data_IF_087694893239
#
_entry.id   IF_087694893239
#
_cell.length_a   1.000
_cell.length_b   1.000
_cell.length_c   1.000
_cell.angle_alpha   90.00
_cell.angle_beta   90.00
_cell.angle_gamma   90.00
#
_symmetry.space_group_name_H-M   'P 1'
#
loop_
_entity.id
_entity.type
_entity.pdbx_description
1 polymer ?
#
# COMPACT_ATOMS: atom_id res chain seq x y z
N UNK A 1 5.54 -8.78 8.53
CA UNK A 1 5.82 -7.38 8.33
C UNK A 1 6.63 -6.40 9.07
N UNK A 2 7.19 -5.40 8.39
CA UNK A 2 8.24 -4.48 9.01
C UNK A 2 7.69 -3.26 9.15
N UNK A 3 7.04 -2.18 9.67
CA UNK A 3 6.53 -0.69 9.31
C UNK A 3 8.50 0.20 9.39
N UNK A 4 8.02 0.72 7.85
CA UNK A 4 8.58 1.86 7.75
C UNK A 4 8.79 3.03 7.90
N UNK A 5 8.85 3.93 7.62
CA UNK A 5 8.62 5.75 7.45
C UNK A 5 7.57 6.13 6.82
N UNK A 6 6.47 6.66 7.54
CA UNK A 6 5.54 6.97 7.06
C UNK A 6 5.90 7.65 5.39
N UNK A 7 4.69 6.93 4.45
CA UNK A 7 5.11 7.87 3.02
C UNK A 7 4.58 8.71 3.07
N UNK A 8 5.00 10.04 2.68
CA UNK A 8 4.98 11.19 1.88
C UNK A 8 4.10 11.84 0.81
N UNK A 9 2.71 11.75 0.76
CA UNK A 9 1.77 12.09 -0.32
C UNK A 9 1.67 13.04 -0.63
N UNK A 10 1.94 13.78 -2.11
CA UNK A 10 1.34 14.81 -1.99
C UNK A 10 -0.55 15.44 -2.55
N UNK A 11 -0.75 15.85 -1.38
CA UNK A 11 -2.02 16.48 -1.92
C UNK A 11 -2.62 17.43 -2.35
N UNK A 12 -2.57 17.87 -4.05
CA UNK A 12 -2.70 18.68 -4.69
C UNK A 12 -4.09 19.29 -5.11
N UNK A 13 -5.30 18.93 -3.78
CA UNK A 13 -6.65 19.59 -3.21
C UNK A 13 -6.15 20.65 -2.13
N UNK A 14 -5.08 20.21 -1.20
CA UNK A 14 -4.95 20.74 0.06
C UNK A 14 -3.56 21.38 0.05
N UNK A 15 -2.88 21.34 -1.15
CA UNK A 15 -1.45 21.68 -1.29
C UNK A 15 -0.64 21.15 0.17
N UNK A 16 -0.71 20.06 0.44
CA UNK A 16 -0.03 19.44 1.34
C UNK A 16 0.65 18.50 1.15
N UNK A 17 1.93 18.08 2.37
CA UNK A 17 2.54 16.88 2.08
C UNK A 17 1.97 15.88 3.34
N UNK A 18 1.07 15.02 2.82
CA UNK A 18 0.57 14.05 4.27
C UNK A 18 0.96 12.81 4.22
N UNK A 19 0.89 12.54 5.18
CA UNK A 19 2.13 11.10 5.52
C UNK A 19 0.82 9.99 5.82
N UNK A 20 1.26 8.66 5.34
CA UNK A 20 0.47 7.56 6.01
C UNK A 20 1.34 6.27 6.45
N UNK A 21 0.77 5.52 7.21
CA UNK A 21 1.80 4.36 7.78
C UNK A 21 2.15 3.69 6.75
N UNK A 22 3.20 3.36 6.76
CA UNK A 22 3.71 1.94 5.24
C UNK A 22 3.86 1.11 6.04
N UNK A 23 4.03 -0.53 5.55
CA UNK A 23 4.51 -1.68 6.10
C UNK A 23 5.41 -2.13 4.82
N UNK A 24 6.82 -2.69 4.61
CA UNK A 24 7.00 -3.88 4.00
C UNK A 24 7.35 -4.74 4.33
N UNK A 25 7.27 -6.08 3.43
CA UNK A 25 7.63 -7.54 3.45
C UNK A 25 8.29 -7.86 2.21
N UNK A 26 9.38 -8.15 2.37
CA UNK A 26 9.97 -8.85 1.00
C UNK A 26 10.62 -10.34 1.38
N UNK A 27 9.43 -11.08 0.57
CA UNK A 27 9.28 -12.66 0.82
C UNK A 27 10.64 -13.36 -0.37
N UNK A 28 11.79 -13.75 0.80
CA UNK A 28 13.09 -14.18 -0.03
C UNK A 28 12.63 -15.10 -1.12
N UNK A 29 11.86 -16.43 -0.77
CA UNK A 29 11.40 -17.67 -1.43
C UNK A 29 10.82 -17.05 -2.51
N UNK A 30 10.12 -16.25 -2.17
CA UNK A 30 8.79 -16.02 -3.66
C UNK A 30 9.43 -14.98 -4.66
N UNK A 31 9.73 -13.86 -4.42
CA UNK A 31 10.74 -12.56 -4.73
C UNK A 31 9.35 -11.55 -5.24
N UNK A 32 8.80 -12.29 -3.89
CA UNK A 32 7.25 -10.99 -4.12
C UNK A 32 7.82 -9.90 -2.97
N UNK A 33 7.39 -8.74 -3.34
CA UNK A 33 6.71 -7.21 -1.80
C UNK A 33 6.10 -7.26 -1.82
N UNK A 34 5.53 -6.92 -0.62
CA UNK A 34 4.47 -7.16 0.17
C UNK A 34 4.36 -5.00 0.79
N UNK A 35 3.68 -4.51 0.21
CA UNK A 35 3.40 -3.07 1.01
C UNK A 35 2.31 -2.95 1.43
N UNK A 36 1.96 -3.04 2.67
CA UNK A 36 0.84 -2.88 3.23
C UNK A 36 0.66 -1.00 4.02
N UNK A 37 -0.32 -0.77 3.51
CA UNK A 37 -0.52 0.79 3.90
C UNK A 37 -2.18 1.57 4.07
N UNK A 38 -2.22 2.65 5.00
CA UNK A 38 -3.71 3.15 5.53
C UNK A 38 -3.93 3.72 4.36
N UNK A 39 -5.64 3.84 4.15
CA UNK A 39 -6.38 4.96 3.04
C UNK A 39 -6.23 6.33 4.34
N UNK A 40 -5.79 6.29 5.40
CA UNK A 40 -6.55 7.04 6.60
C UNK A 40 -5.40 8.41 7.03
N UNK A 41 -5.35 9.47 6.41
CA UNK A 41 -4.92 10.34 7.24
C UNK A 41 -5.84 11.95 8.14
N UNK A 42 -5.89 12.15 9.00
CA UNK A 42 -6.26 13.02 9.41
C UNK A 42 -7.44 14.35 8.75
N UNK A 43 -6.68 14.75 7.83
CA UNK A 43 -7.12 15.60 6.70
C UNK A 43 -7.28 15.36 5.95
N UNK A 44 -7.53 13.94 4.89
CA UNK A 44 -7.51 13.66 3.96
C UNK A 44 -7.73 11.78 3.72
N UNK A 45 -8.08 11.20 2.70
CA UNK A 45 -7.90 9.64 2.44
C UNK A 45 -7.27 9.71 1.22
N UNK A 46 -6.05 8.96 1.40
CA UNK A 46 -4.99 8.44 -0.12
C UNK A 46 -5.83 8.10 -1.37
N UNK A 47 -6.89 7.41 -1.24
CA UNK A 47 -7.66 7.19 -2.20
C UNK A 47 -8.92 7.66 -1.98
N UNK A 48 -9.49 8.77 -2.54
CA UNK A 48 -10.53 9.26 -2.09
C UNK A 48 -11.79 8.56 -2.75
N UNK A 49 -11.65 8.14 -3.83
CA UNK A 49 -12.54 7.10 -4.40
C UNK A 49 -12.87 5.53 -3.79
N UNK A 50 -11.83 5.09 -2.71
CA UNK A 50 -12.30 4.23 -1.93
C UNK A 50 -12.08 4.40 -0.26
N UNK A 51 -13.17 5.41 -0.55
CA UNK A 51 -13.47 5.54 1.13
C UNK A 51 -13.92 4.86 1.61
N UNK A 52 -14.46 3.73 1.71
CA UNK A 52 -14.85 2.67 2.38
C UNK A 52 -13.84 1.50 2.72
N UNK A 53 -12.71 2.07 1.82
CA UNK A 53 -11.44 0.92 2.48
C UNK A 53 -10.37 1.90 3.48
N UNK A 54 -10.26 1.10 4.31
CA UNK A 54 -9.02 1.39 5.31
C UNK A 54 -7.72 1.32 5.24
N UNK A 55 -7.37 0.23 4.47
CA UNK A 55 -5.84 -0.27 3.96
C UNK A 55 -5.99 -1.07 2.65
N UNK A 56 -4.62 -1.17 2.31
CA UNK A 56 -4.53 -1.50 0.97
C UNK A 56 -3.04 -2.35 1.06
N UNK A 57 -3.11 -3.52 0.34
CA UNK A 57 -2.45 -4.03 0.18
C UNK A 57 -1.80 -4.19 -1.22
N UNK A 58 -0.48 -3.81 -1.83
CA UNK A 58 0.54 -4.04 -2.66
C UNK A 58 1.15 -5.44 -3.17
N UNK A 59 0.44 -6.18 -4.02
CA UNK A 59 2.03 -7.66 -4.00
C UNK A 59 2.11 -6.68 -5.35
N UNK A 60 3.74 -6.50 -5.21
CA UNK A 60 4.41 -6.38 -6.29
C UNK A 60 5.50 -7.67 -6.76
N UNK A 61 5.28 -7.93 -8.27
CA UNK A 61 6.30 -9.37 -8.22
C UNK A 61 4.85 -10.45 -9.46
N UNK A 62 5.09 -11.03 -9.87
CA UNK A 62 4.25 -12.16 -10.19
C UNK A 62 3.80 -13.19 -9.37
N UNK A 63 2.46 -13.11 -9.17
CA UNK A 63 1.46 -13.53 -8.23
C UNK A 63 0.55 -14.73 -9.03
N UNK A 64 0.40 -15.67 -9.01
CA UNK A 64 -0.89 -16.36 -10.25
C UNK A 64 -2.25 -16.18 -9.04
N UNK A 65 -3.38 -16.50 -9.95
CA UNK A 65 -4.83 -16.05 -9.32
C UNK A 65 -5.43 -16.96 -8.40
N UNK A 66 -4.71 -18.25 -8.59
CA UNK A 66 -4.86 -19.34 -6.73
C UNK A 66 -4.11 -18.20 -5.79
N UNK A 67 -3.07 -18.27 -5.79
CA UNK A 67 -2.36 -17.23 -4.53
C UNK A 67 -3.24 -16.49 -4.16
N UNK A 68 -3.26 -15.13 -5.11
CA UNK A 68 -4.28 -14.00 -4.58
C UNK A 68 -5.47 -14.35 -3.72
N UNK A 69 -5.68 -15.42 -5.05
CA UNK A 69 -7.25 -15.91 -4.08
C UNK A 69 -7.05 -16.49 -2.57
N UNK A 70 -6.29 -17.15 -2.28
CA UNK A 70 -5.85 -17.45 -1.12
C UNK A 70 -5.32 -16.80 -0.28
N UNK A 71 -4.63 -15.81 -0.35
CA UNK A 71 -4.10 -14.39 0.23
C UNK A 71 -5.57 -13.57 0.40
N UNK A 72 -6.35 -13.55 -0.27
CA UNK A 72 -7.71 -12.65 -0.15
C UNK A 72 -8.11 -13.46 0.85
N UNK A 73 -8.66 -14.61 1.14
CA UNK A 73 -9.25 -15.84 2.05
C UNK A 73 -8.77 -15.54 3.03
N UNK A 74 -7.20 -16.19 3.48
CA UNK A 74 -6.51 -15.81 4.74
C UNK A 74 -6.43 -14.46 5.68
N UNK A 75 -6.35 -13.08 4.78
CA UNK A 75 -6.80 -11.60 5.06
C UNK A 75 -8.09 -11.77 5.89
N UNK A 76 -9.15 -11.98 4.92
CA UNK A 76 -10.91 -12.43 5.76
C UNK A 76 -10.66 -13.24 6.79
N UNK A 77 -9.81 -14.32 7.33
CA UNK A 77 -9.78 -14.81 8.28
C UNK A 77 -9.14 -14.03 9.77
N UNK A 78 -8.50 -13.14 9.43
CA UNK A 78 -7.90 -12.01 10.36
C UNK A 78 -9.26 -11.41 11.17
N UNK A 79 -9.14 -11.57 12.48
CA UNK A 79 -9.97 -11.07 13.52
C UNK A 79 -10.16 -9.54 13.03
N UNK A 80 -11.10 -9.12 13.16
CA UNK A 80 -11.38 -7.32 12.67
C UNK A 80 -10.85 -6.90 11.15
N UNK A 81 -10.96 -7.95 10.76
CA UNK A 81 -11.21 -7.56 8.87
C UNK A 81 -12.25 -7.76 8.96
N UNK A 82 -13.08 -6.73 8.42
CA UNK A 82 -14.79 -7.04 7.65
C UNK A 82 -14.33 -7.20 6.02
N UNK A 83 -13.89 -6.76 5.52
CA UNK A 83 -13.76 -7.51 4.64
C UNK A 83 -12.49 -7.47 3.44
N UNK A 84 -11.89 -8.19 2.74
CA UNK A 84 -11.24 -8.43 1.75
C UNK A 84 -11.52 -8.44 0.32
N UNK A 85 -10.91 -7.62 -0.74
CA UNK A 85 -10.95 -8.16 -2.09
C UNK A 85 -10.09 -7.62 -3.20
N UNK A 86 -10.20 -8.11 -4.22
CA UNK A 86 -8.91 -7.76 -5.56
C UNK A 86 -9.80 -6.16 -5.90
N UNK A 87 -8.90 -5.39 -5.54
CA UNK A 87 -9.46 -3.72 -6.50
C UNK A 87 -8.83 -3.50 -8.10
N UNK A 88 -9.78 -3.52 -8.66
CA UNK A 88 -9.20 -3.13 -10.21
C UNK A 88 -8.75 -1.93 -10.17
N UNK A 89 -7.43 -1.77 -10.67
CA UNK A 89 -6.24 -1.25 -10.36
C UNK A 89 -6.79 0.11 -11.64
N UNK A 90 -7.82 -0.19 -12.39
CA UNK A 90 -8.01 1.03 -13.60
C UNK A 90 -8.53 2.22 -12.97
N UNK A 91 -9.48 1.41 -11.89
CA UNK A 91 -10.27 2.18 -10.96
C UNK A 91 -10.15 3.19 -9.82
N UNK A 92 -8.58 3.12 -9.64
CA UNK A 92 -7.85 4.13 -8.77
C UNK A 92 -7.27 5.59 -9.48
N UNK A 93 -8.03 6.08 -9.29
CA UNK A 93 -7.75 7.69 -9.41
C UNK A 93 -6.29 7.89 -8.53
N UNK A 94 -5.42 8.75 -9.37
CA UNK A 94 -4.50 9.00 -8.10
C UNK A 94 -3.29 7.57 -8.41
N UNK A 95 -3.34 6.57 -8.89
CA UNK A 95 -2.80 5.34 -8.36
C UNK A 95 -1.19 5.35 -9.44
N UNK A 96 -1.09 6.19 -10.21
CA UNK A 96 0.08 6.09 -11.00
C UNK A 96 0.94 7.06 -10.41
N UNK A 97 0.45 8.24 -9.86
CA UNK A 97 1.41 9.61 -9.08
C UNK A 97 1.48 8.43 -7.71
N UNK A 98 1.06 7.89 -6.96
CA UNK A 98 0.85 7.22 -5.63
C UNK A 98 2.00 6.37 -5.72
N UNK A 99 1.87 5.24 -6.75
CA UNK A 99 3.00 4.10 -7.52
C UNK A 99 4.51 5.03 -7.30
N UNK A 100 4.43 6.01 -8.36
CA UNK A 100 6.09 6.74 -8.12
C UNK A 100 6.37 7.27 -6.85
N UNK A 101 5.40 8.08 -5.85
CA UNK A 101 5.72 8.44 -4.81
C UNK A 101 6.54 7.65 -4.00
N UNK A 102 5.59 6.02 -4.02
CA UNK A 102 5.73 4.87 -3.10
C UNK A 102 7.39 4.68 -3.58
N UNK A 103 7.93 4.72 -5.50
CA UNK A 103 8.84 4.11 -5.58
C UNK A 103 10.28 4.72 -5.26
N UNK A 104 9.65 6.33 -5.14
CA UNK A 104 10.75 7.31 -4.34
C UNK A 104 11.30 7.06 -3.04
N UNK A 105 9.94 6.91 -2.21
CA UNK A 105 9.96 6.68 -1.14
C UNK A 105 10.97 5.51 -0.31
N UNK A 106 10.70 4.76 -1.62
CA UNK A 106 11.48 3.32 -0.80
C UNK A 106 13.11 3.20 -1.15
N UNK A 107 13.47 4.13 -2.36
CA UNK A 107 14.51 4.60 -2.96
C UNK A 107 15.46 5.63 -1.73
N UNK A 108 15.48 6.49 -1.22
CA UNK A 108 15.63 7.54 -0.39
C UNK A 108 15.61 6.32 1.22
N UNK A 109 14.29 5.66 1.02
CA UNK A 109 14.81 4.48 2.63
C UNK A 109 15.97 3.68 2.46
N UNK A 110 15.79 3.09 1.48
CA UNK A 110 17.72 2.32 0.73
C UNK A 110 18.33 2.95 1.16
N UNK A 111 18.61 4.15 0.55
CA UNK A 111 19.84 5.05 0.75
C UNK A 111 20.28 4.81 2.62
N UNK A 112 19.05 5.28 2.96
CA UNK A 112 19.45 5.60 4.82
C UNK A 112 20.54 4.44 5.28
N UNK A 113 19.51 3.79 5.12
CA UNK A 113 20.13 2.24 5.51
C UNK A 113 21.37 1.61 5.52
N UNK A 114 22.20 2.07 4.28
CA UNK A 114 23.52 2.12 3.98
C UNK A 114 24.54 3.08 4.36
N UNK A 115 24.22 3.50 5.73
CA UNK A 115 25.36 4.62 6.32
C UNK A 115 25.29 4.35 7.67
#
# INVERSE_FOLDING_TARGET
MKRIDDLPVYNSKLNLLLKYPLFDFEDSETTLSYYFFSNHNPESKLFPSLKTTDYFLLVNGRINENRKTELINNIKKTTNVLTAFKVDLNKIKGLNNFLSDLELHLLESAATKKK
#
